data_IF_707992405380
#
_entry.id   IF_707992405380
#
_cell.length_a   1.000
_cell.length_b   1.000
_cell.length_c   1.000
_cell.angle_alpha   90.00
_cell.angle_beta   90.00
_cell.angle_gamma   90.00
#
_symmetry.space_group_name_H-M   'P 1'
#
loop_
_entity.id
_entity.type
_entity.pdbx_description
1 polymer ?
#
# COMPACT_ATOMS: atom_id res chain seq x y z
N UNK A 1 10.90 14.55 -9.76
CA UNK A 1 10.41 12.89 -9.87
C UNK A 1 10.88 12.68 -8.47
N UNK A 2 9.69 12.53 -8.01
CA UNK A 2 9.83 11.34 -6.62
C UNK A 2 10.55 10.26 -6.47
N UNK A 3 11.16 9.60 -5.49
CA UNK A 3 11.91 8.54 -5.38
C UNK A 3 10.90 7.33 -4.13
N UNK A 4 10.77 6.35 -4.34
CA UNK A 4 10.64 5.72 -2.72
C UNK A 4 11.59 6.14 -1.18
N UNK A 5 10.86 6.09 -0.15
CA UNK A 5 11.87 6.39 0.72
C UNK A 5 12.46 4.75 1.06
N UNK A 6 13.34 4.46 1.30
CA UNK A 6 14.15 3.19 1.81
C UNK A 6 13.63 3.12 3.52
N UNK A 7 13.05 2.98 3.81
CA UNK A 7 12.81 2.92 5.44
C UNK A 7 13.94 1.62 6.18
N UNK A 8 14.10 1.96 7.59
CA UNK A 8 15.21 1.77 7.95
C UNK A 8 14.41 1.19 9.12
N UNK A 9 13.70 0.14 9.01
CA UNK A 9 12.61 -0.14 10.29
C UNK A 9 12.38 -2.00 9.51
N UNK A 10 11.84 -2.60 10.72
CA UNK A 10 12.02 -4.25 10.80
C UNK A 10 10.60 -4.38 10.09
N UNK A 11 9.33 -3.54 10.39
CA UNK A 11 8.21 -3.60 10.03
C UNK A 11 8.25 -3.53 8.32
N UNK A 12 8.71 -2.46 7.51
CA UNK A 12 9.25 -2.43 6.27
C UNK A 12 9.97 -3.68 6.05
N UNK A 13 11.02 -4.01 6.39
CA UNK A 13 12.22 -5.05 6.14
C UNK A 13 11.12 -6.82 5.83
N UNK A 14 9.59 -6.50 6.89
CA UNK A 14 9.15 -8.24 6.71
C UNK A 14 8.43 -7.71 5.46
N UNK A 15 7.34 -6.48 5.37
CA UNK A 15 6.97 -6.62 3.95
C UNK A 15 7.56 -6.71 2.82
N UNK A 16 8.85 -6.30 2.87
CA UNK A 16 9.68 -6.37 1.46
C UNK A 16 10.05 -7.53 1.60
N UNK A 17 10.46 -8.56 2.42
CA UNK A 17 10.74 -9.86 2.64
C UNK A 17 9.63 -10.90 2.01
N UNK A 18 7.97 -9.91 1.66
CA UNK A 18 6.90 -10.55 1.63
C UNK A 18 6.41 -11.88 3.05
N UNK A 19 7.17 -11.46 4.36
CA UNK A 19 6.68 -11.98 5.20
C UNK A 19 5.67 -11.44 6.10
N UNK A 20 4.45 -11.61 5.17
CA UNK A 20 2.97 -10.37 5.74
C UNK A 20 2.39 -11.26 6.67
N UNK A 21 2.58 -12.43 7.00
CA UNK A 21 2.05 -13.22 8.24
C UNK A 21 2.38 -12.66 9.52
N UNK A 22 4.16 -12.33 9.68
CA UNK A 22 4.88 -11.81 10.70
C UNK A 22 4.20 -10.49 10.68
N UNK A 23 4.68 -9.82 10.03
CA UNK A 23 4.07 -8.62 9.81
C UNK A 23 2.71 -8.30 10.50
N UNK A 24 1.43 -8.84 10.11
CA UNK A 24 0.50 -8.90 10.95
C UNK A 24 -0.05 -8.93 12.23
N UNK A 25 1.22 -10.02 12.47
CA UNK A 25 1.04 -10.41 14.01
C UNK A 25 1.82 -9.68 14.65
N UNK A 26 2.81 -8.98 14.32
CA UNK A 26 3.28 -7.92 15.24
C UNK A 26 2.23 -6.32 15.44
N UNK A 27 1.89 -5.89 14.12
CA UNK A 27 0.68 -4.90 14.26
C UNK A 27 -0.09 -5.68 14.68
N UNK A 28 -0.67 -6.72 15.57
CA UNK A 28 -1.68 -7.37 15.93
C UNK A 28 -1.62 -7.31 17.76
N UNK A 29 -0.39 -7.70 17.75
CA UNK A 29 0.17 -6.98 19.00
C UNK A 29 0.71 -5.49 19.98
N UNK A 30 0.20 -4.82 18.72
CA UNK A 30 -0.05 -3.62 19.15
C UNK A 30 1.75 -2.16 18.58
N UNK A 31 2.32 -3.17 17.83
CA UNK A 31 3.69 -2.15 17.64
C UNK A 31 2.86 -0.85 16.71
N UNK A 32 3.89 0.06 17.07
CA UNK A 32 3.32 1.36 15.75
C UNK A 32 3.74 0.99 14.73
N UNK A 33 3.10 1.54 13.73
CA UNK A 33 3.23 1.35 12.00
C UNK A 33 3.81 2.52 11.71
N UNK A 34 3.38 3.74 12.64
CA UNK A 34 3.35 5.30 12.26
C UNK A 34 4.45 5.43 11.87
N UNK A 35 4.50 6.25 10.78
CA UNK A 35 5.79 6.90 10.38
C UNK A 35 6.52 5.96 9.56
N UNK A 36 6.42 4.10 9.24
CA UNK A 36 7.80 3.53 9.05
C UNK A 36 7.30 2.76 7.73
N UNK A 37 6.37 2.86 6.89
CA UNK A 37 5.57 2.69 5.46
C UNK A 37 4.99 3.66 4.38
N UNK A 38 4.88 4.92 4.89
CA UNK A 38 4.73 5.93 4.02
C UNK A 38 5.91 6.11 2.52
N UNK A 39 5.47 6.22 1.65
CA UNK A 39 6.35 6.87 -0.08
C UNK A 39 7.11 5.14 -0.25
N UNK A 40 7.22 3.87 0.81
CA UNK A 40 7.92 2.89 0.99
C UNK A 40 7.84 2.05 -0.60
N UNK A 41 9.02 1.90 -1.04
CA UNK A 41 8.57 0.97 -2.39
C UNK A 41 8.38 -0.80 -2.12
N UNK A 42 6.98 -0.87 -2.83
CA UNK A 42 6.34 -2.32 -2.80
C UNK A 42 6.34 -2.73 -3.73
N UNK A 43 7.00 -2.18 -5.33
CA UNK A 43 7.07 -2.16 -6.50
C UNK A 43 7.55 -4.09 -6.61
N UNK A 44 6.05 -5.12 -7.45
CA UNK A 44 6.58 -5.98 -7.27
C UNK A 44 6.43 -6.83 -6.08
N UNK A 45 5.78 -6.88 -5.40
CA UNK A 45 5.63 -7.49 -3.79
C UNK A 45 4.33 -8.24 -3.67
N UNK A 46 4.34 -9.40 -3.64
CA UNK A 46 3.14 -9.98 -3.48
C UNK A 46 2.87 -9.58 -1.83
N UNK A 47 1.99 -8.90 -1.59
CA UNK A 47 1.61 -8.53 -0.08
C UNK A 47 -0.22 -8.99 -0.04
N UNK A 48 -0.17 -10.39 -0.56
CA UNK A 48 -1.66 -10.98 -0.40
C UNK A 48 -1.89 -11.06 0.66
N UNK A 49 -3.02 -10.94 1.40
CA UNK A 49 -3.35 -11.04 3.21
C UNK A 49 -3.08 -9.84 4.08
N UNK A 50 -2.32 -8.61 3.48
CA UNK A 50 -1.90 -7.53 4.39
C UNK A 50 -2.56 -7.49 5.15
N UNK A 51 -3.01 -7.53 6.69
CA UNK A 51 -3.72 -6.22 6.83
C UNK A 51 -3.54 -5.22 7.03
N UNK A 52 -4.33 -4.36 6.41
CA UNK A 52 -3.78 -2.65 6.09
C UNK A 52 -4.60 -1.90 6.93
N UNK A 53 -5.78 -2.33 8.17
CA UNK A 53 -6.24 -1.52 8.86
C UNK A 53 -5.30 -0.67 9.44
N UNK A 54 -5.57 1.00 9.16
CA UNK A 54 -4.61 1.93 9.74
C UNK A 54 -3.50 2.52 9.53
N UNK A 55 -2.87 1.71 8.42
CA UNK A 55 -1.81 2.20 7.55
C UNK A 55 -1.52 3.42 6.62
N UNK A 56 -1.00 3.85 7.23
CA UNK A 56 -0.20 5.11 6.35
C UNK A 56 0.42 4.40 5.39
N UNK A 57 0.22 4.28 3.98
CA UNK A 57 1.08 3.84 2.98
C UNK A 57 0.41 5.48 1.76
N UNK A 58 0.44 6.42 2.42
CA UNK A 58 0.39 7.67 1.20
C UNK A 58 1.76 7.61 0.47
N UNK A 59 1.55 7.55 -0.91
CA UNK A 59 2.31 8.18 -1.51
C UNK A 59 3.61 6.38 -1.56
N UNK A 60 3.27 5.45 -1.32
CA UNK A 60 3.21 4.26 -1.56
C UNK A 60 3.88 3.59 -3.02
N UNK A 61 4.68 2.87 -3.94
CA UNK A 61 4.93 2.61 -4.44
C UNK A 61 4.60 1.19 -4.54
N UNK A 62 3.36 0.55 -5.93
CA UNK A 62 2.98 -0.58 -5.65
C UNK A 62 2.77 -1.12 -7.45
N UNK A 63 3.64 -0.64 -7.90
CA UNK A 63 3.83 -0.61 -9.17
C UNK A 63 4.50 -2.11 -9.72
N UNK A 64 3.36 -3.18 -10.45
CA UNK A 64 3.14 -4.34 -10.49
C UNK A 64 3.21 -5.72 -8.91
N UNK A 65 3.27 -4.90 -8.15
CA UNK A 65 2.61 -5.81 -7.14
C UNK A 65 1.66 -6.41 -6.52
N UNK A 66 1.04 -7.24 -5.92
CA UNK A 66 -0.17 -8.21 -6.01
C UNK A 66 -0.48 -7.84 -5.05
N UNK A 67 -1.74 -7.03 -5.05
CA UNK A 67 -2.97 -6.83 -3.68
C UNK A 67 -3.80 -7.32 -3.83
N UNK A 68 -4.43 -8.62 -4.17
CA UNK A 68 -5.58 -8.92 -4.38
C UNK A 68 -6.22 -9.35 -2.90
N UNK A 69 -7.08 -8.86 -3.20
CA UNK A 69 -8.05 -9.01 -1.82
C UNK A 69 -7.89 -8.06 -0.56
N UNK A 70 -6.97 -7.73 -0.47
CA UNK A 70 -6.85 -6.47 0.51
C UNK A 70 -7.71 -5.65 0.77
N UNK A 71 -8.08 -5.41 1.79
CA UNK A 71 -8.85 -4.41 2.65
C UNK A 71 -8.24 -2.67 2.77
N UNK A 72 -8.40 -2.24 1.66
CA UNK A 72 -7.53 -0.82 2.37
C UNK A 72 -8.23 0.40 2.31
N UNK A 73 -9.50 -0.15 3.07
CA UNK A 73 -10.90 0.71 3.27
C UNK A 73 -10.39 2.26 4.55
N UNK A 74 -9.65 1.35 5.05
CA UNK A 74 -9.00 2.18 7.22
C UNK A 74 -8.01 2.61 6.00
N UNK A 75 -7.07 2.31 5.60
CA UNK A 75 -5.66 2.67 4.94
C UNK A 75 -5.64 4.07 4.04
N UNK A 76 -4.65 4.72 4.66
CA UNK A 76 -4.81 6.22 3.92
C UNK A 76 -3.14 5.86 2.54
N UNK A 77 -4.34 6.00 1.33
CA UNK A 77 -3.71 5.30 -0.01
C UNK A 77 -3.26 6.71 -0.78
N UNK A 78 -3.25 7.85 0.11
CA UNK A 78 -3.85 9.54 -1.27
C UNK A 78 -1.75 9.71 -1.67
N UNK A 79 -2.01 9.70 -2.66
CA UNK A 79 -0.75 9.63 -3.73
C UNK A 79 0.05 8.42 -4.13
N UNK A 80 -0.79 7.40 -3.31
CA UNK A 80 0.06 5.90 -4.12
C UNK A 80 -0.46 5.99 -5.25
N UNK A 81 0.69 5.01 -6.00
CA UNK A 81 0.96 4.56 -7.23
C UNK A 81 0.36 3.49 -7.39
N UNK A 82 -1.05 2.78 -8.17
CA UNK A 82 -0.96 1.32 -8.51
C UNK A 82 -0.80 0.87 -9.94
N UNK A 83 -0.04 1.64 -10.72
CA UNK A 83 0.34 1.11 -12.08
C UNK A 83 1.03 -0.43 -12.35
N UNK A 84 -0.33 -1.05 -12.81
CA UNK A 84 -0.14 -2.22 -13.46
C UNK A 84 -0.23 -3.50 -11.89
N UNK A 85 -0.73 -2.66 -10.99
CA UNK A 85 -1.02 -3.76 -9.62
C UNK A 85 -2.11 -4.83 -10.23
N UNK A 86 -1.87 -6.15 -9.62
CA UNK A 86 -2.92 -6.60 -9.38
C UNK A 86 -4.06 -6.70 -8.44
N UNK A 87 -5.15 -5.70 -8.63
CA UNK A 87 -5.94 -5.44 -7.45
C UNK A 87 -7.19 -5.96 -7.05
N UNK A 88 -7.53 -6.99 -7.64
CA UNK A 88 -8.59 -7.98 -7.95
C UNK A 88 -9.52 -8.01 -6.67
N UNK A 89 -10.53 -8.00 -6.44
CA UNK A 89 -10.85 -8.07 -5.09
C UNK A 89 -10.67 -6.87 -3.78
N UNK A 90 -9.92 -6.18 -4.35
CA UNK A 90 -9.15 -4.75 -3.05
C UNK A 90 -10.63 -4.36 -2.78
N UNK A 91 -10.51 -3.53 -1.39
CA UNK A 91 -11.74 -2.70 -1.49
C UNK A 91 -10.91 -1.35 -1.02
N UNK A 92 -11.08 -0.15 -1.00
CA UNK A 92 -10.65 0.87 -1.28
C UNK A 92 -11.72 2.02 -0.43
N UNK A 93 -10.61 3.00 -0.34
CA UNK A 93 -11.24 4.24 0.92
C UNK A 93 -12.44 4.50 0.05
N UNK A 94 -13.41 5.31 0.56
CA UNK A 94 -14.29 5.88 0.09
C UNK A 94 -13.88 7.30 -0.65
N UNK A 95 -13.18 7.55 -0.22
CA UNK A 95 -12.53 9.05 -0.52
C UNK A 95 -11.84 9.03 -1.97
N UNK A 96 -11.31 7.73 -2.18
CA UNK A 96 -10.89 7.10 -3.77
C UNK A 96 -12.06 6.91 -4.77
N UNK A 97 -11.65 7.69 -5.81
CA UNK A 97 -12.83 7.32 -7.44
C UNK A 97 -12.51 6.14 -7.94
N UNK A 98 -13.06 5.25 -8.75
CA UNK A 98 -12.72 4.55 -9.39
C UNK A 98 -11.76 4.96 -10.69
N UNK A 99 -11.71 6.14 -11.08
CA UNK A 99 -11.23 7.09 -12.04
C UNK A 99 -10.06 7.26 -11.97
N UNK A 100 -9.79 7.58 -10.50
CA UNK A 100 -8.20 7.65 -9.75
C UNK A 100 -7.36 6.53 -10.02
N UNK A 101 -8.13 5.06 -9.58
CA UNK A 101 -7.30 3.57 -9.40
C UNK A 101 -7.61 3.16 -10.95
N UNK A 102 -7.70 3.38 -11.71
CA UNK A 102 -7.99 3.65 -13.30
C UNK A 102 -6.79 3.92 -13.67
N UNK A 103 -6.71 5.20 -13.63
CA UNK A 103 -5.54 6.56 -13.99
C UNK A 103 -4.32 5.74 -13.58
N UNK A 104 -4.54 5.36 -12.39
CA UNK A 104 -3.07 4.78 -11.38
C UNK A 104 -2.35 3.70 -12.17
N UNK A 105 -3.38 2.85 -12.64
CA UNK A 105 -3.30 1.32 -13.21
C UNK A 105 -2.56 1.77 -14.64
N UNK A 106 -3.38 2.51 -15.53
CA UNK A 106 -3.18 2.29 -16.54
C UNK A 106 -1.91 3.28 -16.95
N UNK A 107 -1.64 4.96 -16.17
CA UNK A 107 -0.58 5.28 -16.61
C UNK A 107 -0.11 6.00 -15.52
N UNK A 108 0.50 5.18 -14.81
CA UNK A 108 1.26 5.07 -13.36
C UNK A 108 1.16 6.48 -12.69
N UNK A 109 -0.50 7.48 -12.69
CA UNK A 109 -0.32 8.71 -12.20
C UNK A 109 -1.00 8.33 -10.65
N UNK A 110 -0.11 9.11 -10.00
CA UNK A 110 -0.56 8.98 -8.34
C UNK A 110 -2.21 9.37 -7.87
N UNK A 111 -2.46 8.54 -7.15
CA UNK A 111 -4.23 8.85 -7.13
C UNK A 111 -4.52 9.41 -5.84
N UNK A 112 -5.69 10.62 -6.24
CA UNK A 112 -6.02 11.51 -5.33
C UNK A 112 -7.53 11.24 -5.08
N UNK A 113 -6.82 11.87 -3.33
CA UNK A 113 -8.52 11.64 -2.56
C UNK A 113 -8.96 13.27 -3.13
N UNK A 114 -10.90 12.79 -2.85
CA UNK A 114 -11.27 14.07 -3.42
C UNK A 114 -12.36 14.29 -2.18
N UNK A 115 -12.43 15.63 -2.12
CA UNK A 115 -13.02 15.61 -0.49
C UNK A 115 -14.56 15.71 -1.05
#
# INVERSE_FOLDING_TARGET
MTKPIVHHNSLYDLLRAEQIHEFNKRKAAGESTEGKLAAGDFRGLDLRDLDADGLDLSDAYFRGADLRGIDFRNANLEGASFCQAHISGCYFPAELSADEIRLSFDLGIRVRYHC
#
